data_IF_676371778869
#
_entry.id   IF_676371778869
#
_cell.length_a   1.000
_cell.length_b   1.000
_cell.length_c   1.000
_cell.angle_alpha   90.00
_cell.angle_beta   90.00
_cell.angle_gamma   90.00
#
_symmetry.space_group_name_H-M   'P 1'
#
loop_
_entity.id
_entity.type
_entity.pdbx_description
1 polymer ?
#
# COMPACT_ATOMS: atom_id res chain seq x y z
N UNK A 1 -17.78 -0.92 8.12
CA UNK A 1 -18.14 -0.68 6.33
C UNK A 1 -16.83 -0.95 5.98
N UNK A 2 -16.51 -1.74 5.38
CA UNK A 2 -15.40 -2.61 4.62
C UNK A 2 -14.71 -1.23 4.10
N UNK A 3 -13.68 -1.01 3.70
CA UNK A 3 -12.61 0.35 3.02
C UNK A 3 -13.13 0.47 1.72
N UNK A 4 -12.97 -0.68 1.01
CA UNK A 4 -12.92 -0.60 -0.80
C UNK A 4 -14.74 -0.11 -1.09
N UNK A 5 -15.62 -0.74 -0.28
CA UNK A 5 -17.47 0.10 -0.10
C UNK A 5 -17.24 1.65 -0.16
N UNK A 6 -16.62 2.02 1.11
CA UNK A 6 -16.57 3.31 1.34
C UNK A 6 -15.81 3.99 0.74
N UNK A 7 -15.08 3.61 -0.38
CA UNK A 7 -14.07 3.97 -1.75
C UNK A 7 -15.40 3.94 -2.46
N UNK A 8 -15.85 3.57 -2.95
CA UNK A 8 -16.68 2.95 -3.91
C UNK A 8 -18.15 4.33 -3.58
N UNK A 9 -18.69 3.99 -2.31
CA UNK A 9 -19.84 5.13 -2.35
C UNK A 9 -19.32 6.72 -1.96
N UNK A 10 -17.61 6.96 -1.57
CA UNK A 10 -17.10 8.26 -1.31
C UNK A 10 -17.02 8.77 -2.33
N UNK A 11 -16.38 7.90 -3.70
CA UNK A 11 -16.10 8.73 -5.16
C UNK A 11 -17.74 9.25 -5.40
N UNK A 12 -19.00 8.92 -5.69
CA UNK A 12 -20.26 9.55 -5.52
C UNK A 12 -21.04 10.53 -5.25
N UNK A 13 -20.46 10.67 -3.91
CA UNK A 13 -20.41 12.45 -3.00
C UNK A 13 -19.28 13.27 -3.28
N UNK A 14 -18.30 12.40 -3.64
CA UNK A 14 -16.69 13.63 -3.63
C UNK A 14 -15.68 13.02 -4.90
N UNK A 15 -16.52 14.09 -6.11
CA UNK A 15 -15.92 13.20 -7.18
C UNK A 15 -14.46 13.46 -7.19
N UNK A 16 -13.49 14.24 -6.25
CA UNK A 16 -12.35 14.31 -6.64
C UNK A 16 -11.59 12.77 -5.52
N UNK A 17 -12.71 12.48 -4.52
CA UNK A 17 -11.76 11.26 -3.72
C UNK A 17 -10.75 10.53 -4.91
N UNK A 18 -9.64 10.62 -4.45
CA UNK A 18 -8.36 9.74 -5.15
C UNK A 18 -7.83 8.27 -4.94
N UNK A 19 -8.38 8.19 -3.71
CA UNK A 19 -7.54 6.93 -2.86
C UNK A 19 -7.68 6.83 -1.27
N UNK A 20 -6.76 6.08 -0.44
CA UNK A 20 -6.76 5.92 0.77
C UNK A 20 -5.39 5.61 1.16
N UNK A 21 -4.78 5.64 2.46
CA UNK A 21 -3.61 5.06 3.24
C UNK A 21 -4.70 4.47 4.03
N UNK A 22 -3.67 3.10 3.48
CA UNK A 22 -4.56 1.73 4.22
C UNK A 22 -3.43 1.09 5.24
N UNK A 23 -3.97 1.32 6.98
CA UNK A 23 -2.56 0.76 7.75
C UNK A 23 -3.50 -0.28 9.04
N UNK A 24 -3.60 -1.21 8.10
CA UNK A 24 -4.10 -2.02 8.64
C UNK A 24 -3.42 -3.75 8.07
N UNK A 25 -3.44 -4.75 8.84
CA UNK A 25 -2.77 -6.07 8.37
C UNK A 25 -3.65 -6.59 7.39
N UNK A 26 -5.23 -6.66 7.34
CA UNK A 26 -5.95 -7.24 6.71
C UNK A 26 -5.80 -6.55 5.04
N UNK A 27 -4.26 -7.72 4.44
CA UNK A 27 -4.05 -7.76 3.27
C UNK A 27 -5.09 -7.81 2.49
N UNK A 28 -6.14 -8.67 2.43
CA UNK A 28 -7.21 -9.39 1.57
C UNK A 28 -8.01 -7.68 1.13
N UNK A 29 -8.45 -7.23 2.50
CA UNK A 29 -9.28 -6.02 2.01
C UNK A 29 -8.69 -5.32 1.46
N UNK A 30 -6.97 -4.63 2.16
CA UNK A 30 -6.19 -4.05 1.21
C UNK A 30 -6.36 -3.62 -0.50
N UNK A 31 -6.23 -5.27 -0.95
CA UNK A 31 -6.52 -5.93 -2.60
C UNK A 31 -7.89 -5.65 -2.98
N UNK A 32 -8.79 -5.82 -2.73
CA UNK A 32 -9.96 -5.10 -2.69
C UNK A 32 -10.36 -3.94 -2.80
N UNK A 33 -9.53 -3.28 -1.89
CA UNK A 33 -9.19 -1.78 -2.31
C UNK A 33 -8.50 -1.32 -3.19
N UNK A 34 -7.57 -2.01 -3.98
CA UNK A 34 -6.85 -1.65 -5.01
C UNK A 34 -7.53 -1.68 -6.26
N UNK A 35 -8.16 -3.20 -6.22
CA UNK A 35 -8.83 -3.27 -7.50
C UNK A 35 -10.66 -2.76 -7.53
N UNK A 36 -10.60 -1.74 -6.23
CA UNK A 36 -12.12 -1.59 -6.25
C UNK A 36 -12.14 -0.46 -7.64
N UNK A 37 -13.71 -0.30 -8.27
CA UNK A 37 -13.74 0.77 -9.56
C UNK A 37 -12.46 0.47 -10.43
N UNK A 38 -12.27 -1.18 -10.82
CA UNK A 38 -11.32 -1.20 -11.70
C UNK A 38 -9.96 -1.00 -11.66
N UNK A 39 -9.23 -0.76 -10.51
CA UNK A 39 -8.47 -0.23 -10.22
C UNK A 39 -8.10 1.23 -10.51
N UNK A 40 -8.64 2.32 -10.09
CA UNK A 40 -9.46 3.41 -10.14
C UNK A 40 -8.30 4.24 -9.00
N UNK A 41 -8.84 3.45 -7.64
CA UNK A 41 -8.15 4.30 -6.46
C UNK A 41 -6.67 3.42 -6.16
N UNK A 42 -5.80 5.07 -5.70
CA UNK A 42 -4.79 4.80 -5.29
C UNK A 42 -4.43 4.51 -3.96
N UNK A 43 -4.00 3.95 -3.56
CA UNK A 43 -3.82 2.55 -2.46
C UNK A 43 -3.10 2.87 -1.44
N UNK A 44 -2.22 3.41 -0.80
CA UNK A 44 -1.01 4.06 -0.12
C UNK A 44 -0.75 2.97 1.30
N UNK A 45 0.06 2.21 1.40
CA UNK A 45 0.44 1.36 2.46
C UNK A 45 0.82 2.39 3.66
N UNK A 46 0.45 2.00 4.65
CA UNK A 46 0.86 2.99 5.87
C UNK A 46 1.11 2.07 7.04
N UNK A 47 1.35 0.94 6.75
CA UNK A 47 2.10 0.10 7.90
C UNK A 47 3.65 -0.17 7.37
N UNK A 48 4.52 0.49 7.78
CA UNK A 48 5.59 0.29 7.37
C UNK A 48 6.55 -0.84 7.72
N UNK A 49 6.56 -1.35 8.80
CA UNK A 49 7.21 -2.55 9.10
C UNK A 49 6.63 -3.78 9.18
N UNK A 50 5.70 -3.83 7.94
CA UNK A 50 5.72 -4.54 7.06
C UNK A 50 5.27 -4.34 5.48
N UNK A 51 5.91 -3.44 5.24
CA UNK A 51 6.24 -2.84 3.93
C UNK A 51 5.95 -3.68 2.52
N UNK A 52 6.63 -5.23 2.55
CA UNK A 52 7.45 -5.85 1.88
C UNK A 52 5.44 -6.47 1.28
N UNK A 53 4.61 -6.43 2.66
CA UNK A 53 3.81 -7.46 2.33
C UNK A 53 2.54 -6.33 1.69
N UNK A 54 2.36 -4.90 1.86
CA UNK A 54 1.72 -4.12 0.70
C UNK A 54 2.08 -4.49 -0.83
N UNK A 55 3.04 -3.95 -1.01
CA UNK A 55 4.03 -3.96 -1.79
C UNK A 55 3.81 -5.25 -3.11
N UNK A 56 3.98 -6.54 -2.18
CA UNK A 56 3.63 -7.99 -2.70
C UNK A 56 1.89 -8.34 -3.43
N UNK A 57 1.01 -7.30 -2.63
CA UNK A 57 -0.42 -7.46 -2.77
C UNK A 57 -1.05 -6.23 -3.90
N UNK A 58 0.07 -5.45 -4.32
CA UNK A 58 0.25 -4.51 -5.90
C UNK A 58 0.18 -3.03 -5.06
N UNK A 59 0.85 -2.76 -3.77
CA UNK A 59 0.82 -1.23 -3.40
C UNK A 59 1.86 -0.86 -4.10
N UNK A 60 1.57 0.61 -4.90
CA UNK A 60 3.02 1.11 -5.54
C UNK A 60 3.34 2.07 -4.65
N UNK A 61 2.77 2.83 -3.54
CA UNK A 61 3.65 3.57 -2.71
C UNK A 61 3.23 3.89 -1.06
N UNK A 62 4.08 3.89 -0.41
CA UNK A 62 3.54 3.92 1.06
C UNK A 62 4.08 5.23 1.54
N UNK A 63 3.12 5.19 3.03
CA UNK A 63 3.29 6.88 4.04
C UNK A 63 3.33 6.15 5.06
N UNK A 64 4.64 6.49 6.12
CA UNK A 64 4.89 5.93 7.21
C UNK A 64 5.96 6.93 8.19
N UNK A 65 5.80 6.61 9.31
CA UNK A 65 6.36 7.74 9.85
C UNK A 65 8.38 6.96 10.04
N UNK A 66 8.06 5.95 9.93
CA UNK A 66 9.99 5.43 9.74
C UNK A 66 10.47 5.97 9.04
N UNK A 67 9.78 6.17 7.43
CA UNK A 67 10.77 6.76 6.38
C UNK A 67 10.89 8.19 6.48
N UNK A 68 11.23 8.83 7.84
CA UNK A 68 11.50 9.95 7.97
C UNK A 68 13.13 9.78 8.47
N UNK A 69 13.25 8.55 9.16
CA UNK A 69 14.22 7.96 9.84
C UNK A 69 15.34 7.25 8.93
N UNK A 70 14.76 6.18 8.22
CA UNK A 70 15.38 5.18 7.95
C UNK A 70 15.19 5.19 6.38
N UNK A 71 14.37 6.23 5.16
CA UNK A 71 14.18 5.98 4.04
C UNK A 71 15.00 5.19 3.05
N UNK A 72 16.34 5.38 3.32
CA UNK A 72 17.10 4.20 2.63
C UNK A 72 16.78 2.47 2.59
N UNK A 73 16.47 2.03 3.55
CA UNK A 73 16.53 0.83 3.60
C UNK A 73 14.89 0.75 3.06
N UNK A 74 13.98 1.43 2.89
CA UNK A 74 12.69 1.26 2.68
C UNK A 74 12.48 1.40 1.19
N UNK A 75 13.41 2.28 0.73
CA UNK A 75 13.71 2.61 -0.94
C UNK A 75 14.17 0.94 -1.02
N UNK A 76 15.03 0.35 -0.73
CA UNK A 76 15.99 -0.63 -0.87
C UNK A 76 14.83 -1.85 -1.35
N UNK A 77 13.90 -1.87 -0.09
CA UNK A 77 12.91 -2.86 -0.16
C UNK A 77 11.89 -2.48 -1.37
N UNK A 78 11.44 -1.73 -1.63
CA UNK A 78 10.75 -0.83 -2.60
C UNK A 78 11.55 -1.42 -4.45
N UNK A 79 12.37 -1.17 -4.52
CA UNK A 79 13.73 -1.63 -5.68
C UNK A 79 14.03 -2.86 -5.70
N UNK A 80 14.16 -3.43 -4.70
CA UNK A 80 14.27 -5.11 -4.65
C UNK A 80 12.76 -5.52 -5.08
N UNK A 81 11.62 -4.96 -4.80
CA UNK A 81 10.24 -5.86 -4.97
C UNK A 81 9.79 -5.84 -6.52
N UNK A 82 10.41 -4.63 -7.01
CA UNK A 82 10.62 -3.87 -8.50
C UNK A 82 11.04 -4.92 -9.51
N UNK A 83 12.59 -5.48 -9.01
CA UNK A 83 13.19 -6.48 -10.03
C UNK A 83 12.61 -8.07 -9.39
N UNK A 84 11.85 -8.16 -8.61
CA UNK A 84 11.43 -9.80 -7.85
C UNK A 84 12.32 -10.25 -7.38
N UNK A 85 13.47 -9.61 -6.60
CA UNK A 85 14.09 -9.94 -5.16
C UNK A 85 13.80 -9.79 -4.24
N UNK A 86 12.66 -10.63 -3.69
CA UNK A 86 12.13 -10.88 -2.55
C UNK A 86 13.15 -11.36 -1.58
N UNK A 87 14.15 -12.69 -1.78
CA UNK A 87 15.52 -12.78 -0.19
C UNK A 87 15.60 -11.10 -0.22
N UNK A 88 16.00 -10.13 -0.93
CA UNK A 88 16.82 -9.27 -0.88
C UNK A 88 15.61 -8.16 -0.04
N UNK A 89 14.33 -8.19 -0.78
CA UNK A 89 13.63 -7.63 0.36
C UNK A 89 13.20 -7.88 1.74
N UNK A 90 13.12 -9.34 1.51
CA UNK A 90 12.54 -9.49 3.07
C UNK A 90 13.86 -9.30 4.09
N UNK A 91 15.27 -9.24 3.80
CA UNK A 91 16.46 -9.11 4.50
C UNK A 91 15.90 -7.19 4.91
N UNK A 92 15.86 -6.33 3.83
CA UNK A 92 16.13 -4.83 4.58
C UNK A 92 14.74 -5.07 4.85
N UNK A 93 13.52 -5.34 4.94
CA UNK A 93 11.91 -5.09 5.61
C UNK A 93 12.31 -5.75 7.08
N UNK A 94 13.38 -6.81 7.36
CA UNK A 94 13.61 -7.48 8.77
C UNK A 94 14.58 -6.49 9.47
#
# INVERSE_FOLDING_TARGET
MPVHKFLIEGKKQIPNLVGVKFTHNNLMEMQQCIHADGGAFEVLHGFDEILITGLSVGAKAAVGSTYNYVPGIYKAVMEAMEKGDLETAREMQW
#
